data_IF_382895521404
#
_entry.id   IF_382895521404
#
_cell.length_a   1.000
_cell.length_b   1.000
_cell.length_c   1.000
_cell.angle_alpha   90.00
_cell.angle_beta   90.00
_cell.angle_gamma   90.00
#
_symmetry.space_group_name_H-M   'P 1'
#
loop_
_entity.id
_entity.type
_entity.pdbx_description
1 polymer ?
#
# COMPACT_ATOMS: atom_id res chain seq x y z
N UNK A 1 16.43 8.86 18.31
CA UNK A 1 16.42 10.01 18.20
C UNK A 1 15.68 10.38 16.81
N UNK A 2 15.51 11.30 16.58
CA UNK A 2 14.68 11.70 15.21
C UNK A 2 15.78 13.36 14.66
N UNK A 3 15.98 13.23 13.84
CA UNK A 3 15.76 14.67 12.90
C UNK A 3 15.19 14.96 11.51
N UNK A 4 13.99 16.32 11.50
CA UNK A 4 12.91 16.54 11.29
C UNK A 4 13.83 17.50 10.28
N UNK A 5 13.49 17.62 9.11
CA UNK A 5 13.96 18.70 7.79
C UNK A 5 12.36 18.94 7.06
N UNK A 6 12.61 20.31 7.03
CA UNK A 6 11.65 21.02 6.45
C UNK A 6 11.48 22.50 6.51
N UNK A 7 11.09 22.78 5.33
CA UNK A 7 10.63 24.56 5.17
C UNK A 7 9.24 24.74 5.53
N UNK A 8 8.85 26.60 5.99
CA UNK A 8 8.01 26.51 6.30
C UNK A 8 7.05 26.65 5.03
N UNK A 9 7.56 26.43 4.19
CA UNK A 9 6.45 26.63 2.33
C UNK A 9 6.32 25.30 2.77
N UNK A 10 6.92 24.15 2.49
CA UNK A 10 6.66 22.28 2.83
C UNK A 10 5.66 22.21 3.62
N UNK A 11 5.47 22.84 5.02
CA UNK A 11 4.70 22.47 5.64
C UNK A 11 3.51 23.26 5.80
N UNK A 12 3.45 24.51 4.95
CA UNK A 12 2.55 25.24 4.31
C UNK A 12 1.50 24.32 3.39
N UNK A 13 2.48 24.16 2.14
CA UNK A 13 1.92 23.10 1.24
C UNK A 13 1.43 21.81 1.87
N UNK A 14 2.11 20.84 2.73
CA UNK A 14 1.46 20.12 3.75
C UNK A 14 -0.22 20.51 4.21
N UNK A 15 -0.43 21.45 5.06
CA UNK A 15 -1.26 22.05 5.27
C UNK A 15 -2.50 22.18 4.18
N UNK A 16 -2.08 22.77 2.86
CA UNK A 16 -3.40 22.58 1.93
C UNK A 16 -3.56 21.58 0.83
N UNK A 17 -2.83 20.85 1.00
CA UNK A 17 -3.03 19.38 0.65
C UNK A 17 -3.29 17.94 1.23
N UNK A 18 -4.30 18.12 1.00
CA UNK A 18 -4.66 16.67 1.56
C UNK A 18 -4.76 15.05 1.75
N UNK A 19 -4.43 15.06 -0.01
CA UNK A 19 -3.41 13.67 -0.12
C UNK A 19 -2.27 13.30 0.06
N UNK A 20 -1.38 12.68 0.85
CA UNK A 20 -0.27 12.25 1.36
C UNK A 20 0.45 11.30 1.39
N UNK A 21 1.61 10.80 0.96
CA UNK A 21 2.72 9.65 0.63
C UNK A 21 3.29 9.35 1.68
N UNK A 22 3.60 8.42 2.21
CA UNK A 22 4.77 8.31 3.25
C UNK A 22 5.53 7.34 2.81
N UNK A 23 6.79 6.66 2.96
CA UNK A 23 7.99 5.87 2.23
C UNK A 23 8.53 6.27 3.16
N UNK A 24 9.56 4.64 3.39
CA UNK A 24 10.80 4.50 3.97
C UNK A 24 11.63 4.39 3.41
N UNK A 25 13.12 4.63 2.99
CA UNK A 25 14.54 4.33 2.09
C UNK A 25 15.62 3.91 3.27
N UNK A 26 16.18 3.33 2.32
CA UNK A 26 17.44 2.71 3.73
C UNK A 26 18.68 2.86 3.22
N UNK A 27 18.67 3.21 1.52
CA UNK A 27 19.62 2.49 0.77
C UNK A 27 20.39 4.45 1.10
N UNK A 28 19.83 5.34 1.32
CA UNK A 28 20.40 6.66 1.24
C UNK A 28 20.62 7.17 2.60
N UNK A 29 20.75 6.42 3.89
CA UNK A 29 20.43 6.74 4.95
C UNK A 29 21.70 6.58 5.75
N UNK A 30 22.02 7.87 6.26
CA UNK A 30 23.76 7.87 7.31
C UNK A 30 24.14 6.52 7.71
N UNK A 31 25.13 6.53 8.40
CA UNK A 31 25.17 4.91 9.03
C UNK A 31 25.08 5.14 10.37
N UNK A 32 24.74 6.23 11.43
CA UNK A 32 23.85 6.26 12.04
C UNK A 32 22.71 6.64 12.25
N UNK A 33 21.52 6.50 11.31
CA UNK A 33 20.31 6.04 10.96
C UNK A 33 20.20 4.76 10.41
N UNK A 34 18.82 3.88 10.80
CA UNK A 34 17.88 3.16 10.44
C UNK A 34 17.47 3.22 8.90
N UNK A 35 16.81 4.41 8.75
CA UNK A 35 16.08 4.89 7.80
C UNK A 35 16.13 6.32 7.19
N UNK A 36 15.91 7.16 6.10
CA UNK A 36 15.40 8.05 5.88
C UNK A 36 13.82 8.18 5.74
N UNK A 37 12.90 8.81 6.10
CA UNK A 37 11.26 8.28 5.96
C UNK A 37 11.12 9.66 5.32
N UNK A 38 10.06 10.00 4.69
CA UNK A 38 9.34 11.12 3.84
C UNK A 38 8.17 11.02 3.83
N UNK A 39 7.30 12.51 3.70
CA UNK A 39 6.33 12.74 4.13
C UNK A 39 6.18 13.59 2.52
N UNK A 40 5.34 12.74 1.75
CA UNK A 40 5.07 13.83 0.04
C UNK A 40 3.65 14.20 0.52
N UNK A 41 3.13 15.15 -0.21
CA UNK A 41 1.91 16.01 -0.44
C UNK A 41 1.78 15.66 -2.48
N UNK A 42 0.30 15.55 -2.27
CA UNK A 42 0.16 14.99 -3.85
C UNK A 42 -0.33 16.77 -3.92
N UNK A 43 0.97 17.56 -4.36
CA UNK A 43 0.48 19.21 -4.75
C UNK A 43 -0.01 19.32 -6.40
N UNK A 44 -0.69 19.63 -5.86
CA UNK A 44 -1.29 20.05 -7.75
C UNK A 44 -1.63 18.36 -8.48
N UNK A 45 -0.56 18.00 -9.05
CA UNK A 45 -0.89 16.69 -9.78
C UNK A 45 0.72 16.06 -9.64
N UNK A 46 1.34 16.18 -8.84
CA UNK A 46 2.67 16.66 -8.30
C UNK A 46 3.32 15.54 -7.48
N UNK A 47 3.66 14.25 -6.88
CA UNK A 47 3.50 14.32 -5.86
C UNK A 47 4.90 14.56 -5.57
N UNK A 48 5.56 15.28 -3.73
CA UNK A 48 6.63 16.44 -4.14
C UNK A 48 7.05 15.74 -2.84
N UNK A 49 8.26 15.34 -1.87
CA UNK A 49 8.25 15.40 -1.08
C UNK A 49 8.48 16.42 0.30
N UNK A 50 8.09 16.76 0.89
CA UNK A 50 7.91 18.01 2.00
C UNK A 50 8.89 17.90 3.16
N UNK A 51 8.58 16.59 3.77
CA UNK A 51 9.14 16.93 5.05
C UNK A 51 10.20 15.23 5.09
N UNK A 52 11.89 15.18 5.87
CA UNK A 52 12.34 14.32 5.56
C UNK A 52 12.36 13.53 7.14
N UNK A 53 12.73 12.53 7.59
CA UNK A 53 12.68 12.30 8.92
C UNK A 53 14.15 11.29 9.28
N UNK A 54 14.98 11.59 9.09
CA UNK A 54 16.19 10.32 9.71
C UNK A 54 15.54 9.53 10.98
N UNK A 55 15.73 8.07 10.98
CA UNK A 55 15.06 7.33 12.14
C UNK A 55 15.95 6.58 12.67
N UNK A 56 16.11 7.10 14.17
CA UNK A 56 17.46 5.68 14.65
C UNK A 56 16.59 4.32 14.52
N UNK A 57 15.06 4.41 14.43
CA UNK A 57 14.89 2.70 15.25
C UNK A 57 13.43 3.01 13.94
N UNK A 58 12.88 1.68 13.77
CA UNK A 58 11.73 1.49 13.60
C UNK A 58 10.22 1.42 14.56
N UNK A 59 10.21 1.98 15.44
CA UNK A 59 9.64 0.99 16.38
C UNK A 59 8.43 3.01 15.99
N UNK A 60 7.08 2.13 16.72
CA UNK A 60 5.42 2.80 16.79
C UNK A 60 6.33 3.83 17.46
N UNK A 61 6.89 4.08 18.13
CA UNK A 61 7.46 5.31 19.81
C UNK A 61 8.14 6.10 18.67
N UNK A 62 9.28 5.60 18.07
CA UNK A 62 9.87 6.87 16.91
C UNK A 62 8.98 7.13 15.87
N UNK A 63 8.42 6.75 14.88
CA UNK A 63 7.21 7.16 13.91
C UNK A 63 6.11 8.11 14.66
N UNK A 64 5.45 8.03 16.35
CA UNK A 64 4.88 8.56 17.18
C UNK A 64 5.46 10.36 17.02
N UNK A 65 6.66 10.16 17.54
CA UNK A 65 8.19 11.37 17.81
C UNK A 65 7.84 12.08 16.67
N UNK A 66 7.90 11.55 15.54
CA UNK A 66 7.81 11.80 14.27
C UNK A 66 6.84 13.11 13.92
N UNK A 67 5.97 12.05 14.04
CA UNK A 67 4.40 12.76 13.93
C UNK A 67 3.30 13.80 14.71
N UNK A 68 3.90 13.47 16.06
CA UNK A 68 3.36 14.22 16.87
C UNK A 68 4.28 16.23 16.66
N UNK A 69 5.87 15.46 16.63
CA UNK A 69 6.66 16.52 16.32
C UNK A 69 6.32 17.60 14.81
N UNK A 70 5.74 17.03 14.12
CA UNK A 70 5.11 17.27 13.10
C UNK A 70 3.86 17.94 13.21
N UNK A 71 2.97 17.99 13.50
CA UNK A 71 1.94 18.28 14.03
C UNK A 71 2.04 19.44 14.98
N UNK A 72 2.98 19.46 15.82
CA UNK A 72 3.27 20.64 16.53
C UNK A 72 3.57 21.48 16.17
N UNK A 73 4.77 21.70 14.66
CA UNK A 73 5.18 22.79 14.39
C UNK A 73 3.96 23.27 13.26
N UNK A 74 3.23 22.29 12.65
CA UNK A 74 2.07 22.87 11.61
C UNK A 74 0.70 21.96 13.07
N UNK A 75 -0.17 22.55 13.35
CA UNK A 75 -1.38 22.38 14.18
C UNK A 75 -2.26 22.14 12.90
N UNK A 76 -2.45 22.63 11.66
CA UNK A 76 -3.64 22.49 10.82
C UNK A 76 -3.30 21.79 10.12
N UNK A 77 -2.46 20.72 9.91
CA UNK A 77 -2.04 19.68 9.02
C UNK A 77 -3.22 18.88 9.06
N UNK A 78 -4.02 18.21 8.19
CA UNK A 78 -5.39 17.42 8.31
C UNK A 78 -5.37 16.66 7.31
N UNK A 79 -4.58 16.07 6.95
CA UNK A 79 -4.72 14.84 5.37
C UNK A 79 -5.66 14.10 5.82
N UNK A 80 -6.56 13.80 4.58
CA UNK A 80 -7.83 13.60 4.40
C UNK A 80 -7.32 11.97 3.82
N UNK A 81 -6.01 11.79 3.31
CA UNK A 81 -5.95 10.49 2.73
C UNK A 81 -3.72 10.19 3.38
N UNK A 82 -3.68 9.39 3.10
CA UNK A 82 -2.36 8.61 2.96
C UNK A 82 -2.34 7.49 2.45
N UNK A 83 -1.49 7.44 1.45
CA UNK A 83 -0.57 6.17 1.15
C UNK A 83 0.87 5.92 1.50
N UNK A 84 0.92 5.08 2.31
CA UNK A 84 2.20 4.52 2.75
C UNK A 84 2.06 2.92 2.88
N UNK A 85 3.50 2.65 3.26
CA UNK A 85 3.82 1.15 3.02
C UNK A 85 3.10 0.09 4.17
N UNK A 86 3.16 -0.99 3.70
CA UNK A 86 2.86 -2.23 4.59
C UNK A 86 3.92 -2.24 6.15
N UNK A 87 4.01 -1.12 6.90
CA UNK A 87 4.85 -0.95 8.23
C UNK A 87 3.63 -0.76 9.42
N UNK A 88 3.45 -1.98 9.71
CA UNK A 88 2.64 -1.80 10.99
C UNK A 88 2.58 -0.79 12.23
N UNK A 89 4.29 -0.57 12.57
CA UNK A 89 4.62 0.08 13.32
C UNK A 89 4.06 1.93 13.33
N UNK A 90 4.78 2.43 11.68
CA UNK A 90 4.60 3.50 10.98
C UNK A 90 2.69 3.97 11.01
N UNK A 91 1.87 3.28 10.50
CA UNK A 91 0.83 2.90 10.47
C UNK A 91 -0.19 3.41 11.60
N UNK A 92 -0.08 2.61 12.77
CA UNK A 92 -0.53 2.99 14.23
C UNK A 92 0.27 3.77 14.91
N UNK A 93 1.10 4.57 14.73
CA UNK A 93 2.17 5.98 14.80
C UNK A 93 1.23 6.79 14.55
N UNK A 94 1.33 6.76 12.95
CA UNK A 94 0.44 7.96 11.93
C UNK A 94 -1.29 7.74 12.80
N UNK A 95 -2.05 6.92 12.47
CA UNK A 95 -3.06 7.13 12.81
C UNK A 95 -3.26 7.64 14.42
N UNK A 96 -2.66 7.35 15.51
CA UNK A 96 -2.55 7.81 16.65
C UNK A 96 -2.75 9.66 16.79
N UNK A 97 -1.99 9.93 15.67
CA UNK A 97 -1.63 11.52 15.53
C UNK A 97 -2.83 12.41 14.87
N UNK A 98 -3.36 11.35 13.35
CA UNK A 98 -4.22 11.64 12.38
C UNK A 98 -5.45 10.54 12.25
N UNK A 99 -6.39 10.90 13.47
CA UNK A 99 -7.19 9.80 13.86
C UNK A 99 -8.37 9.38 12.51
N UNK A 100 -8.43 10.83 11.89
CA UNK A 100 -9.66 11.00 11.32
C UNK A 100 -8.92 10.51 9.51
N UNK A 101 -7.68 11.04 9.45
CA UNK A 101 -7.24 10.24 8.10
C UNK A 101 -7.52 8.67 7.26
N UNK A 102 -7.56 8.58 6.13
CA UNK A 102 -8.17 7.45 5.53
C UNK A 102 -6.84 6.71 4.73
N UNK A 103 -6.15 6.05 5.72
CA UNK A 103 -4.74 5.14 5.60
C UNK A 103 -4.77 4.11 4.35
N UNK A 104 -4.30 3.81 3.64
CA UNK A 104 -4.54 3.23 2.20
C UNK A 104 -2.87 2.65 1.81
N UNK A 105 -2.59 1.40 1.02
CA UNK A 105 -1.37 1.12 0.54
C UNK A 105 -1.52 1.22 -0.94
N UNK A 106 -0.38 1.33 -1.16
CA UNK A 106 0.20 0.94 -3.04
C UNK A 106 -0.45 0.02 -3.13
N UNK A 107 -0.96 -0.57 -4.55
CA UNK A 107 -0.75 -1.88 -5.18
C UNK A 107 0.63 -2.51 -5.03
N UNK A 108 1.69 -1.45 -5.69
CA UNK A 108 3.36 -1.67 -6.01
C UNK A 108 3.76 -2.66 -4.70
N UNK A 109 3.26 -1.35 -3.06
CA UNK A 109 3.78 -2.47 -2.03
C UNK A 109 3.12 -3.50 -1.51
N UNK A 110 2.15 -3.96 -2.41
CA UNK A 110 1.00 -5.13 -1.62
C UNK A 110 1.75 -6.22 -2.67
N UNK A 111 2.30 -5.94 -3.99
CA UNK A 111 2.76 -6.90 -4.69
C UNK A 111 4.23 -7.12 -3.95
N UNK A 112 5.11 -6.40 -3.76
CA UNK A 112 6.37 -6.50 -2.73
C UNK A 112 6.11 -7.26 -1.52
N UNK A 113 4.92 -7.27 -0.73
CA UNK A 113 4.56 -8.05 0.69
C UNK A 113 4.75 -9.24 0.19
N UNK A 114 4.14 -9.36 -1.06
CA UNK A 114 3.93 -10.54 -1.66
C UNK A 114 4.93 -11.87 -2.22
N UNK A 115 5.78 -10.55 -2.29
CA UNK A 115 7.28 -11.77 -2.84
C UNK A 115 8.14 -11.50 -1.69
N UNK A 116 7.68 -10.39 -0.84
CA UNK A 116 9.15 -11.02 0.53
C UNK A 116 8.19 -11.84 1.09
N UNK A 117 7.16 -12.33 1.20
CA UNK A 117 6.24 -13.67 1.76
C UNK A 117 7.18 -14.98 1.37
N UNK A 118 7.08 -14.50 -0.36
CA UNK A 118 7.10 -15.74 -1.07
C UNK A 118 8.75 -16.11 -0.84
N UNK A 119 9.75 -15.17 -0.48
CA UNK A 119 11.35 -15.36 0.11
C UNK A 119 10.86 -16.37 1.46
N UNK A 120 10.40 -15.47 2.29
CA UNK A 120 10.33 -16.10 3.89
C UNK A 120 9.77 -17.89 3.41
N UNK A 121 8.82 -17.97 2.99
CA UNK A 121 8.04 -19.38 3.06
C UNK A 121 9.18 -20.29 2.00
N UNK A 122 10.01 -19.65 1.64
CA UNK A 122 11.20 -20.40 0.81
C UNK A 122 10.47 -20.87 -0.52
N UNK A 123 9.35 -20.31 -1.33
CA UNK A 123 8.49 -20.10 -2.41
C UNK A 123 9.44 -19.82 -3.94
N UNK A 124 10.31 -18.48 -3.46
CA UNK A 124 10.71 -17.49 -4.40
C UNK A 124 11.00 -18.05 -5.83
N UNK A 125 12.12 -19.15 -5.25
CA UNK A 125 12.34 -20.57 -6.76
C UNK A 125 11.47 -20.61 -7.15
N UNK A 126 10.47 -21.36 -6.66
CA UNK A 126 9.45 -21.91 -7.58
C UNK A 126 8.65 -21.00 -8.15
N UNK A 127 8.39 -19.94 -7.70
CA UNK A 127 7.89 -18.70 -7.95
C UNK A 127 8.42 -18.19 -9.21
N UNK A 128 9.72 -18.32 -9.60
CA UNK A 128 10.54 -17.21 -11.08
C UNK A 128 10.72 -18.53 -12.07
N UNK A 129 10.58 -20.01 -11.85
CA UNK A 129 10.74 -20.74 -12.52
C UNK A 129 9.58 -21.86 -13.08
N UNK A 130 8.31 -21.91 -12.09
CA UNK A 130 6.97 -22.71 -12.43
C UNK A 130 6.08 -21.19 -12.74
N UNK A 131 6.06 -21.22 -14.10
CA UNK A 131 4.73 -20.71 -15.14
C UNK A 131 3.60 -20.46 -14.68
N UNK A 132 3.11 -21.87 -14.33
CA UNK A 132 1.41 -21.80 -13.91
C UNK A 132 1.36 -21.41 -11.85
N UNK A 133 2.71 -21.77 -11.39
CA UNK A 133 2.50 -21.53 -9.97
C UNK A 133 2.57 -19.82 -9.57
N UNK A 134 3.59 -19.12 -10.33
CA UNK A 134 3.23 -17.39 -10.85
C UNK A 134 2.15 -17.35 -11.06
N UNK A 135 1.87 -17.31 -12.16
CA UNK A 135 0.47 -17.33 -12.86
C UNK A 135 -0.42 -17.44 -11.73
N UNK A 136 -0.80 -18.25 -11.11
CA UNK A 136 -1.88 -18.66 -10.02
C UNK A 136 -1.23 -17.39 -8.48
N UNK A 137 -0.28 -17.38 -8.24
CA UNK A 137 -0.02 -16.66 -7.15
C UNK A 137 0.04 -15.10 -7.75
N UNK A 138 -0.19 -14.57 -8.65
CA UNK A 138 0.02 -13.42 -9.02
C UNK A 138 -1.81 -12.82 -8.99
N UNK A 139 -2.50 -13.64 -9.68
CA UNK A 139 -4.10 -13.67 -9.37
C UNK A 139 -4.29 -13.08 -8.08
N UNK A 140 -3.77 -13.20 -7.14
CA UNK A 140 -3.91 -13.25 -5.32
C UNK A 140 -3.94 -11.88 -5.34
N UNK A 141 -3.00 -10.63 -5.53
CA UNK A 141 -3.03 -9.31 -5.04
C UNK A 141 -3.92 -8.65 -5.86
N UNK A 142 -4.37 -9.59 -7.79
CA UNK A 142 -5.33 -8.96 -8.28
C UNK A 142 -6.63 -8.77 -7.38
N UNK A 143 -6.87 -9.54 -6.46
CA UNK A 143 -8.21 -9.84 -5.78
C UNK A 143 -8.35 -8.11 -5.53
N UNK A 144 -7.19 -6.45 -5.16
CA UNK A 144 -7.40 -5.88 -5.07
C UNK A 144 -8.50 -4.78 -5.96
N UNK A 145 -8.19 -4.85 -7.15
CA UNK A 145 -8.97 -4.62 -8.21
C UNK A 145 -10.67 -5.11 -8.46
N UNK A 146 -10.88 -6.26 -7.21
CA UNK A 146 -12.33 -6.77 -7.39
C UNK A 146 -13.00 -5.89 -6.37
N UNK A 147 -14.25 -5.92 -6.43
CA UNK A 147 -15.23 -4.94 -5.64
C UNK A 147 -15.65 -5.70 -4.68
N UNK A 148 -14.83 -4.69 -2.93
CA UNK A 148 -14.70 -5.05 -1.58
C UNK A 148 -15.44 -6.13 -1.23
N UNK A 149 -17.05 -6.44 -1.74
CA UNK A 149 -17.82 -7.60 -1.61
C UNK A 149 -17.56 -8.64 -2.15
N UNK A 150 -16.97 -8.62 -3.20
CA UNK A 150 -16.87 -10.01 -3.99
C UNK A 150 -15.52 -10.52 -3.87
N UNK A 151 -14.32 -10.00 -3.23
CA UNK A 151 -12.73 -10.68 -2.77
C UNK A 151 -13.27 -11.78 -2.30
N UNK A 152 -14.50 -12.19 -1.27
CA UNK A 152 -14.25 -13.34 -0.79
C UNK A 152 -14.34 -14.30 -2.07
N UNK A 153 -15.59 -14.34 -2.30
CA UNK A 153 -15.49 -15.01 -3.35
C UNK A 153 -14.64 -15.23 -4.55
N UNK A 154 -13.98 -14.24 -4.91
CA UNK A 154 -12.70 -14.25 -6.14
C UNK A 154 -11.48 -15.27 -4.98
N UNK A 155 -11.53 -15.09 -3.91
CA UNK A 155 -10.15 -16.00 -3.44
C UNK A 155 -10.94 -17.60 -3.14
N UNK A 156 -12.20 -17.80 -2.94
CA UNK A 156 -12.50 -18.70 -3.37
C UNK A 156 -12.57 -19.61 -4.48
N UNK A 157 -13.22 -18.92 -5.72
CA UNK A 157 -12.85 -19.42 -7.26
C UNK A 157 -11.50 -20.04 -7.10
N UNK A 158 -10.01 -18.65 -7.28
CA UNK A 158 -8.87 -18.99 -6.83
C UNK A 158 -8.50 -20.22 -6.60
N UNK A 159 -8.71 -20.68 -5.00
CA UNK A 159 -8.61 -21.62 -4.55
C UNK A 159 -9.26 -22.75 -5.26
N UNK A 160 -10.91 -22.92 -5.93
CA UNK A 160 -10.88 -24.21 -6.08
C UNK A 160 -10.48 -24.28 -8.07
N UNK A 161 -10.09 -23.46 -8.66
CA UNK A 161 -9.02 -23.88 -9.46
C UNK A 161 -7.54 -24.19 -9.03
N UNK A 162 -7.01 -23.95 -8.10
CA UNK A 162 -5.73 -24.06 -7.69
C UNK A 162 -5.27 -26.08 -7.27
N UNK A 163 -4.65 -26.66 -7.89
CA UNK A 163 -4.63 -28.14 -6.99
C UNK A 163 -4.21 -28.13 -5.67
N UNK A 164 -5.26 -28.84 -5.11
CA UNK A 164 -5.56 -29.03 -3.53
C UNK A 164 -4.47 -29.83 -3.43
N UNK A 165 -3.81 -30.69 -3.77
CA UNK A 165 -2.28 -30.93 -3.40
C UNK A 165 -0.99 -29.98 -3.39
N UNK A 166 -1.32 -28.97 -3.84
CA UNK A 166 -0.11 -28.28 -4.52
C UNK A 166 -0.26 -27.12 -2.94
N UNK A 167 0.82 -28.29 -1.70
CA UNK A 167 1.08 -27.52 -0.71
C UNK A 167 1.53 -25.64 -0.50
N UNK A 168 2.40 -25.83 -1.77
CA UNK A 168 3.08 -24.35 -1.58
C UNK A 168 1.90 -23.50 -2.17
N UNK A 169 0.88 -23.83 -3.23
CA UNK A 169 -0.28 -22.65 -3.32
C UNK A 169 -0.83 -22.90 -1.84
N UNK A 170 -1.51 -23.68 -1.25
CA UNK A 170 -2.04 -23.74 -0.33
C UNK A 170 -1.62 -22.93 1.00
N UNK A 171 -0.10 -22.78 1.44
CA UNK A 171 0.25 -21.89 1.93
C UNK A 171 0.61 -20.20 1.99
N UNK A 172 0.72 -20.55 0.09
CA UNK A 172 -0.19 -18.45 -0.26
C UNK A 172 -1.09 -18.25 0.34
N UNK A 173 -2.25 -18.98 -0.28
CA UNK A 173 -3.70 -18.65 0.48
C UNK A 173 -3.54 -18.34 1.98
N UNK A 174 -3.38 -19.39 2.34
CA UNK A 174 -3.21 -19.10 4.08
C UNK A 174 -2.65 -17.75 4.52
N UNK A 175 -1.65 -17.34 3.88
CA UNK A 175 -0.88 -16.64 4.44
C UNK A 175 -1.51 -15.17 4.21
N UNK A 176 -2.35 -14.84 2.93
CA UNK A 176 -3.17 -14.38 2.69
C UNK A 176 -4.04 -13.77 3.15
N UNK A 177 -4.79 -14.96 3.49
CA UNK A 177 -6.29 -14.88 4.04
C UNK A 177 -5.69 -14.09 5.82
N UNK A 178 -4.64 -15.00 6.60
CA UNK A 178 -4.10 -14.17 7.39
C UNK A 178 -4.02 -13.17 7.74
N UNK A 179 -3.81 -12.75 6.52
CA UNK A 179 -3.20 -11.15 6.98
C UNK A 179 -4.20 -10.10 6.05
N UNK A 180 -4.56 -10.37 5.65
CA UNK A 180 -5.48 -9.05 4.38
C UNK A 180 -7.52 -9.90 4.83
N UNK A 181 -7.62 -10.98 5.23
CA UNK A 181 -9.22 -11.64 5.57
C UNK A 181 -9.05 -11.10 7.43
N UNK A 182 -8.70 -12.03 7.93
CA UNK A 182 -8.55 -12.60 9.24
C UNK A 182 -9.15 -13.53 8.90
N UNK A 183 -8.36 -14.69 10.21
CA UNK A 183 -8.42 -15.92 9.82
C UNK A 183 -9.87 -16.38 10.95
N UNK A 184 -10.67 -17.10 10.33
CA UNK A 184 -11.77 -18.14 10.91
C UNK A 184 -11.84 -18.54 12.45
N UNK A 185 -11.79 -18.18 13.59
CA UNK A 185 -11.96 -18.63 15.09
C UNK A 185 -12.89 -20.14 15.21
N UNK A 186 -12.29 -20.86 14.60
CA UNK A 186 -13.23 -22.61 14.62
C UNK A 186 -14.58 -22.81 13.82
N UNK A 187 -15.43 -23.37 14.51
CA UNK A 187 -16.83 -23.59 13.81
C UNK A 187 -17.41 -22.00 14.05
N UNK A 188 -16.98 -20.75 14.91
CA UNK A 188 -17.43 -19.89 14.97
C UNK A 188 -17.39 -18.67 14.09
N UNK A 189 -18.64 -17.75 13.78
CA UNK A 189 -18.86 -16.92 13.04
C UNK A 189 -17.60 -15.91 13.50
N UNK A 190 -16.83 -15.93 14.40
CA UNK A 190 -15.92 -14.82 15.17
C UNK A 190 -14.71 -15.05 14.17
N UNK A 191 -14.08 -13.78 13.42
CA UNK A 191 -12.74 -13.66 12.70
C UNK A 191 -11.60 -12.87 14.03
N UNK A 192 -10.56 -13.56 13.81
CA UNK A 192 -9.50 -12.79 13.82
C UNK A 192 -9.25 -11.88 13.05
N UNK A 193 -9.04 -10.21 13.56
CA UNK A 193 -9.02 -9.47 12.61
C UNK A 193 -8.05 -8.97 12.02
N UNK A 194 -8.13 -8.62 10.74
CA UNK A 194 -6.81 -8.46 9.24
C UNK A 194 -5.81 -7.70 10.11
N UNK A 195 -4.69 -7.92 10.27
CA UNK A 195 -3.36 -7.00 10.04
C UNK A 195 -3.37 -6.33 8.75
N UNK A 196 -4.06 -6.43 8.02
CA UNK A 196 -4.32 -4.85 7.05
C UNK A 196 -5.62 -5.25 6.35
N UNK A 197 -6.94 -4.66 7.13
CA UNK A 197 -8.43 -4.83 6.74
C UNK A 197 -8.50 -4.58 4.89
N UNK A 198 -9.91 -4.89 4.52
CA UNK A 198 -9.51 -4.96 2.85
C UNK A 198 -9.67 -3.13 2.73
N UNK A 199 -10.24 -2.34 3.29
CA UNK A 199 -10.29 -0.80 2.79
C UNK A 199 -8.77 -0.48 2.52
N UNK A 200 -8.20 -1.07 3.45
CA UNK A 200 -6.50 -0.69 3.78
C UNK A 200 -5.32 -0.81 2.04
N UNK A 201 -5.78 -1.83 1.21
CA UNK A 201 -5.52 -2.92 0.65
C UNK A 201 -6.33 -2.72 -0.57
N UNK A 202 -7.53 -2.52 -0.68
CA UNK A 202 -8.40 -2.38 -2.17
C UNK A 202 -7.81 -1.29 -2.91
N UNK A 203 -7.90 -1.24 -4.21
CA UNK A 203 -7.83 -0.09 -5.27
C UNK A 203 -9.23 -0.26 -6.29
N UNK A 204 -9.95 -0.69 -5.70
CA UNK A 204 -11.43 -0.49 -6.56
C UNK A 204 -12.18 0.61 -5.96
N UNK A 205 -12.03 1.26 -4.92
CA UNK A 205 -12.88 2.69 -5.20
C UNK A 205 -12.07 3.71 -5.97
N UNK A 206 -10.58 3.43 -5.71
CA UNK A 206 -9.62 4.66 -6.61
C UNK A 206 -10.07 4.59 -7.97
N UNK A 207 -10.10 3.48 -8.72
CA UNK A 207 -10.36 3.15 -10.23
C UNK A 207 -11.49 3.47 -10.37
N UNK A 208 -12.59 3.52 -9.41
CA UNK A 208 -14.16 3.28 -9.66
C UNK A 208 -14.07 4.70 -10.34
N UNK A 209 -13.60 5.49 -8.75
CA UNK A 209 -13.81 7.10 -8.90
C UNK A 209 -13.61 7.62 -9.44
N UNK A 210 -12.11 6.90 -10.50
CA UNK A 210 -11.43 8.27 -11.09
C UNK A 210 -10.55 8.40 -10.51
N UNK A 211 -9.29 9.49 -10.95
CA UNK A 211 -8.68 10.18 -10.24
C UNK A 211 -9.53 11.72 -9.77
N UNK A 212 -9.47 12.22 -8.45
CA UNK A 212 -10.02 13.25 -7.51
C UNK A 212 -9.39 14.67 -8.53
N UNK A 213 -9.04 14.23 -9.42
CA UNK A 213 -8.36 15.78 -9.83
C UNK A 213 -9.28 15.92 -10.95
N UNK A 214 -9.41 17.25 -11.16
CA UNK A 214 -10.33 17.65 -12.51
C UNK A 214 -9.59 17.92 -13.55
N UNK A 215 -9.43 17.02 -14.83
CA UNK A 215 -8.64 17.32 -15.98
C UNK A 215 -9.40 18.55 -16.54
N UNK A 216 -8.52 19.81 -16.56
CA UNK A 216 -8.83 21.01 -17.00
C UNK A 216 -8.40 20.45 -18.72
N UNK A 217 -9.72 21.07 -19.19
CA UNK A 217 -9.80 20.58 -20.92
C UNK A 217 -8.68 21.17 -21.92
N UNK A 218 -7.66 20.57 -21.91
CA UNK A 218 -6.60 21.01 -22.96
C UNK A 218 -5.58 20.09 -23.01
N UNK A 219 -5.30 19.07 -21.84
CA UNK A 219 -3.89 18.57 -21.85
C UNK A 219 -4.11 16.59 -22.01
N UNK A 220 -4.60 16.33 -23.32
CA UNK A 220 -5.40 14.72 -23.56
C UNK A 220 -3.43 14.13 -23.66
N UNK A 221 -2.29 14.84 -23.64
CA UNK A 221 -1.58 13.90 -23.75
C UNK A 221 -0.57 14.16 -22.46
N UNK A 222 -0.45 14.53 -21.26
CA UNK A 222 0.26 14.03 -20.34
C UNK A 222 -0.21 13.35 -19.28
N UNK A 223 0.30 12.53 -18.86
CA UNK A 223 0.59 11.04 -18.29
C UNK A 223 0.67 11.58 -17.06
N UNK A 224 -0.76 11.09 -15.99
CA UNK A 224 -1.78 11.16 -15.18
C UNK A 224 -0.73 10.58 -13.83
N UNK A 225 -0.50 10.96 -12.35
CA UNK A 225 0.95 10.65 -11.49
C UNK A 225 0.60 8.88 -11.01
N UNK A 226 -1.07 9.13 -11.11
CA UNK A 226 -1.86 7.64 -10.72
C UNK A 226 -1.02 6.26 -11.72
N UNK A 227 -1.30 7.16 -13.19
CA UNK A 227 -0.46 6.50 -14.27
C UNK A 227 0.73 5.54 -14.21
N UNK A 228 1.88 6.24 -13.15
CA UNK A 228 3.56 6.19 -12.66
C UNK A 228 3.69 5.69 -12.05
N UNK A 229 2.55 4.91 -10.97
CA UNK A 229 2.82 4.08 -9.54
C UNK A 229 2.31 2.78 -10.00
N UNK A 230 1.26 2.99 -10.78
CA UNK A 230 0.09 1.64 -11.49
C UNK A 230 1.19 1.02 -12.76
N UNK A 231 1.80 1.97 -13.36
CA UNK A 231 2.97 1.43 -14.89
C UNK A 231 3.84 0.51 -14.29
N UNK A 232 3.89 -0.64 -14.05
CA UNK A 232 5.08 -0.74 -13.29
C UNK A 232 4.13 -2.52 -14.27
N UNK A 233 4.46 -2.77 -15.58
CA UNK A 233 4.43 -3.69 -16.83
C UNK A 233 3.37 -4.33 -16.49
N UNK A 234 2.36 -3.90 -16.99
CA UNK A 234 0.67 -4.42 -17.34
C UNK A 234 0.99 -4.38 -19.12
N UNK A 235 1.85 -3.51 -19.57
CA UNK A 235 2.01 -3.75 -21.36
C UNK A 235 2.67 -5.27 -22.02
N UNK A 236 2.93 -6.13 -20.83
CA UNK A 236 3.65 -7.64 -21.52
C UNK A 236 2.36 -8.25 -21.08
N UNK A 237 1.06 -8.12 -21.16
CA UNK A 237 0.16 -9.05 -21.56
C UNK A 237 -0.93 -9.56 -22.08
N UNK A 238 -0.83 -10.36 -23.08
CA UNK A 238 -1.75 -10.63 -24.47
C UNK A 238 -3.24 -10.41 -24.21
N UNK A 239 -3.65 -10.99 -22.52
CA UNK A 239 -5.26 -11.77 -22.91
C UNK A 239 -5.81 -11.00 -21.83
N UNK A 240 -6.37 -9.59 -22.08
CA UNK A 240 -6.85 -8.65 -21.30
C UNK A 240 -7.38 -7.75 -22.34
N UNK A 241 -7.66 -8.12 -23.44
CA UNK A 241 -8.86 -7.03 -24.25
C UNK A 241 -10.16 -7.79 -24.36
N UNK A 242 -11.16 -7.09 -24.57
CA UNK A 242 -12.32 -7.24 -24.47
C UNK A 242 -12.85 -7.82 -23.26
N UNK A 243 -14.18 -6.78 -22.40
CA UNK A 243 -15.39 -6.76 -22.71
C UNK A 243 -15.84 -5.18 -22.24
N UNK A 244 -16.15 -4.66 -23.52
CA UNK A 244 -17.35 -3.24 -23.07
C UNK A 244 -18.30 -3.94 -23.99
N UNK A 245 -19.24 -3.87 -23.47
CA UNK A 245 -20.56 -3.53 -23.95
C UNK A 245 -21.27 -2.64 -23.12
#
# INVERSE_FOLDING_TARGET
>A
RLFMFATDENLRLLSQYADWFADGTFNVSPSLFHQVYIIHGLVHVKVLPLVYCLLTKRSQKAYGCGYSTLKYFCPRLAPQTLLMDFEVAAKRAFQSVFPTTRVTNCFFRLKQSFIRRMQEEHLIVRFREDGDFRRRVSMIPALAFVRPADIARGLEELQNDAPSTDVGLNLVFECFERTYRGLSIGRSRSRRPALFPRDFWSCYERISEGPTIPLSPGTMHSRSPWGCIIRTRASSWPHFKESRV
#
